data_IF_683833067153
#
_entry.id   IF_683833067153
#
_cell.length_a   1.000
_cell.length_b   1.000
_cell.length_c   1.000
_cell.angle_alpha   90.00
_cell.angle_beta   90.00
_cell.angle_gamma   90.00
#
_symmetry.space_group_name_H-M   'P 1'
#
loop_
_entity.id
_entity.type
_entity.pdbx_description
1 polymer ?
#
# COMPACT_ATOMS: atom_id res chain seq x y z
N UNK A 1 2.30 -6.57 3.57
CA UNK A 1 3.82 -5.95 4.45
C UNK A 1 4.34 -4.00 4.16
N UNK A 2 4.33 -3.15 5.18
CA UNK A 2 4.61 -1.98 4.52
C UNK A 2 6.03 -1.80 4.78
N UNK A 3 7.18 -2.00 5.83
CA UNK A 3 8.19 -1.74 6.23
C UNK A 3 9.00 -2.46 5.39
N UNK A 4 8.91 -3.62 5.22
CA UNK A 4 9.94 -4.24 4.09
C UNK A 4 8.61 -4.21 2.55
N UNK A 5 9.21 -3.22 1.88
CA UNK A 5 8.37 -3.25 0.76
C UNK A 5 9.91 -3.16 -0.18
N UNK A 6 9.54 -3.11 -1.41
CA UNK A 6 10.37 -2.41 -2.72
C UNK A 6 10.62 -1.06 -2.65
N UNK A 7 9.64 -0.55 -2.29
CA UNK A 7 9.62 0.95 -2.62
C UNK A 7 10.57 1.75 -1.90
N UNK A 8 10.34 1.34 -0.57
CA UNK A 8 11.17 1.68 0.70
C UNK A 8 13.00 1.28 0.15
N UNK A 9 12.69 -0.49 -0.07
CA UNK A 9 14.04 -0.20 -0.47
C UNK A 9 15.01 0.49 -1.39
N UNK A 10 14.42 0.90 -2.62
CA UNK A 10 14.55 1.78 -3.60
C UNK A 10 14.82 3.45 -2.78
N UNK A 11 14.16 3.37 -2.20
CA UNK A 11 13.87 5.28 -1.43
C UNK A 11 15.22 5.10 -0.71
N UNK A 12 15.42 4.21 0.25
CA UNK A 12 16.97 3.71 0.94
C UNK A 12 17.59 4.22 -0.27
N UNK A 13 18.17 3.68 -1.02
CA UNK A 13 19.27 3.17 -1.95
C UNK A 13 19.27 4.92 -2.66
N UNK A 14 18.28 5.32 -3.04
CA UNK A 14 17.85 6.91 -3.75
C UNK A 14 18.57 7.83 -3.08
N UNK A 15 18.33 7.81 -1.62
CA UNK A 15 18.50 8.92 -0.39
C UNK A 15 20.14 8.77 -0.44
N UNK A 16 20.24 7.52 -0.57
CA UNK A 16 22.12 7.36 -0.39
C UNK A 16 22.77 7.55 -1.51
N UNK A 17 22.56 7.64 -3.00
CA UNK A 17 23.16 7.59 -3.56
C UNK A 17 23.32 9.18 -3.98
N UNK A 18 22.17 10.28 -3.27
CA UNK A 18 22.07 11.81 -3.56
C UNK A 18 22.92 12.33 -2.12
N UNK A 19 23.19 11.42 -1.25
CA UNK A 19 24.72 11.70 0.21
C UNK A 19 23.69 12.40 0.85
N UNK A 20 22.24 11.94 1.04
CA UNK A 20 21.07 12.39 2.36
C UNK A 20 21.18 11.39 3.47
N UNK A 21 21.67 10.10 2.66
CA UNK A 21 21.98 9.31 4.42
C UNK A 21 22.81 9.84 5.21
N UNK A 22 21.72 9.39 6.66
CA UNK A 22 23.02 9.74 7.79
C UNK A 22 23.95 8.35 8.13
N UNK A 23 23.67 7.57 7.47
CA UNK A 23 24.31 5.73 7.66
C UNK A 23 25.26 5.77 6.02
N UNK A 24 26.36 4.99 6.07
CA UNK A 24 26.99 4.26 5.21
C UNK A 24 26.54 3.27 4.69
N UNK A 25 25.69 2.54 5.45
CA UNK A 25 25.23 0.93 5.55
C UNK A 25 23.92 0.89 4.32
N UNK A 26 23.20 1.97 3.80
CA UNK A 26 22.31 2.26 3.44
C UNK A 26 21.86 1.31 2.30
N UNK A 27 23.05 0.88 1.75
CA UNK A 27 22.88 -0.13 0.59
C UNK A 27 22.98 -1.87 1.17
N UNK A 28 23.21 -1.64 2.06
CA UNK A 28 23.00 -3.15 2.90
C UNK A 28 21.58 -3.37 3.25
N UNK A 29 20.87 -2.25 4.10
CA UNK A 29 19.78 -1.90 4.56
C UNK A 29 18.71 -2.03 3.44
N UNK A 30 18.88 -0.99 2.15
CA UNK A 30 18.10 -1.36 0.84
C UNK A 30 18.01 -2.97 0.66
N UNK A 31 19.46 -3.91 0.55
CA UNK A 31 19.04 -5.17 -0.42
C UNK A 31 18.06 -5.90 0.77
N UNK A 32 18.45 -5.69 2.13
CA UNK A 32 17.84 -6.66 3.28
C UNK A 32 15.96 -6.42 2.77
N UNK A 33 15.76 -4.88 3.12
CA UNK A 33 14.73 -4.63 2.64
C UNK A 33 13.79 -5.34 1.59
N UNK A 34 14.76 -5.73 0.46
CA UNK A 34 14.30 -5.88 -1.24
C UNK A 34 13.86 -7.86 -1.31
N UNK A 35 15.25 -8.41 -0.17
CA UNK A 35 15.30 -9.37 -0.77
C UNK A 35 14.11 -10.00 0.55
N UNK A 36 14.00 -9.21 1.58
CA UNK A 36 12.62 -9.80 2.50
C UNK A 36 11.08 -9.47 1.50
N UNK A 37 11.50 -8.39 1.08
CA UNK A 37 9.90 -8.28 0.40
C UNK A 37 9.89 -9.36 -0.81
N UNK A 38 10.76 -9.74 -1.21
CA UNK A 38 10.43 -10.64 -2.62
C UNK A 38 10.72 -11.69 -2.01
N UNK A 39 11.15 -12.08 -1.10
CA UNK A 39 10.70 -13.39 -0.47
C UNK A 39 9.70 -13.74 0.11
N UNK A 40 9.05 -12.34 0.88
CA UNK A 40 7.63 -12.73 1.01
C UNK A 40 6.69 -12.63 0.29
N UNK A 41 6.70 -12.20 -0.99
CA UNK A 41 6.02 -12.37 -2.22
C UNK A 41 5.57 -13.86 -2.73
N UNK A 42 7.05 -14.17 -2.92
CA UNK A 42 6.84 -15.60 -3.47
C UNK A 42 6.20 -16.98 -1.94
N UNK A 43 6.20 -16.55 -0.68
CA UNK A 43 5.46 -17.19 0.41
C UNK A 43 4.32 -16.95 0.10
N UNK A 44 3.44 -15.87 -0.17
CA UNK A 44 2.46 -15.81 -0.02
C UNK A 44 1.36 -15.48 -1.13
N UNK A 45 1.90 -15.83 -2.27
CA UNK A 45 0.99 -16.27 -3.86
C UNK A 45 -0.43 -16.83 -3.68
N UNK A 46 -1.35 -16.40 -3.70
CA UNK A 46 -2.92 -16.34 -3.76
C UNK A 46 -3.57 -17.24 -4.87
N UNK A 47 -2.90 -16.90 -5.92
CA UNK A 47 -3.58 -17.17 -7.42
C UNK A 47 -2.66 -17.30 -8.28
N UNK A 48 -2.48 -18.58 -9.38
CA UNK A 48 -1.45 -18.78 -10.40
C UNK A 48 -0.73 -17.38 -10.78
N UNK A 49 -1.33 -16.77 -11.74
CA UNK A 49 -0.80 -15.74 -11.80
C UNK A 49 -1.51 -14.41 -11.66
N UNK A 50 -0.97 -13.44 -10.66
CA UNK A 50 -1.33 -11.76 -9.80
C UNK A 50 -0.95 -11.10 -11.00
N UNK A 51 0.38 -11.00 -11.38
CA UNK A 51 0.98 -10.14 -12.10
C UNK A 51 1.98 -10.58 -13.10
N UNK A 52 3.04 -9.70 -13.70
CA UNK A 52 3.74 -9.93 -14.48
C UNK A 52 5.50 -10.33 -13.76
N UNK A 53 5.13 -10.17 -12.50
CA UNK A 53 6.45 -10.63 -11.60
C UNK A 53 6.57 -11.75 -11.29
N UNK A 54 7.60 -12.47 -11.99
CA UNK A 54 8.00 -14.06 -11.53
C UNK A 54 7.75 -14.47 -10.01
N UNK A 55 8.29 -13.34 -8.63
CA UNK A 55 8.55 -13.97 -7.76
C UNK A 55 6.66 -14.06 -7.02
N UNK A 56 5.86 -12.93 -7.91
CA UNK A 56 4.47 -13.22 -7.07
C UNK A 56 3.56 -13.98 -7.85
N UNK A 57 4.43 -15.05 -9.40
CA UNK A 57 3.62 -16.11 -9.43
C UNK A 57 3.31 -17.09 -8.59
N UNK A 58 2.79 -18.19 -8.36
CA UNK A 58 2.62 -19.20 -7.56
C UNK A 58 3.87 -20.30 -7.94
N UNK A 59 4.42 -20.67 -6.72
CA UNK A 59 5.54 -21.28 -6.77
C UNK A 59 5.89 -22.26 -7.51
N UNK A 60 6.64 -22.50 -8.64
CA UNK A 60 6.60 -23.26 -9.46
C UNK A 60 6.67 -23.03 -11.20
N UNK A 61 5.75 -22.07 -10.99
CA UNK A 61 5.49 -21.20 -12.73
C UNK A 61 6.87 -20.41 -13.06
N UNK A 62 8.17 -20.05 -11.76
CA UNK A 62 9.18 -19.01 -12.34
C UNK A 62 10.50 -19.87 -11.64
N UNK A 63 10.49 -20.95 -11.56
CA UNK A 63 11.73 -21.82 -10.32
C UNK A 63 13.05 -20.95 -10.20
N UNK A 64 13.44 -21.05 -11.09
CA UNK A 64 14.64 -20.63 -11.59
C UNK A 64 14.80 -18.87 -10.67
N UNK A 65 13.81 -18.22 -10.85
CA UNK A 65 14.16 -17.25 -10.27
C UNK A 65 13.53 -17.20 -8.79
N UNK A 66 12.48 -17.59 -8.55
CA UNK A 66 11.82 -18.06 -6.73
C UNK A 66 12.89 -18.69 -6.62
N UNK A 67 13.72 -20.06 -6.79
CA UNK A 67 14.33 -20.35 -5.95
C UNK A 67 15.56 -19.67 -5.99
N UNK A 68 16.35 -18.72 -6.96
CA UNK A 68 16.88 -17.80 -6.36
C UNK A 68 17.31 -16.87 -5.26
N UNK A 69 15.62 -16.04 -4.68
CA UNK A 69 15.39 -15.35 -4.20
C UNK A 69 15.41 -16.80 -2.92
N UNK A 70 14.80 -17.50 -2.85
CA UNK A 70 14.95 -18.34 -1.54
C UNK A 70 15.91 -18.81 -1.31
N UNK A 71 16.93 -19.07 -2.26
CA UNK A 71 18.58 -19.08 -1.52
C UNK A 71 19.33 -17.81 -0.67
N UNK A 72 18.77 -16.73 -1.73
CA UNK A 72 19.57 -15.83 -1.22
C UNK A 72 19.02 -15.14 0.48
N UNK A 73 17.86 -15.40 0.38
CA UNK A 73 17.27 -15.53 1.78
C UNK A 73 17.63 -16.38 2.69
N UNK A 74 17.86 -17.43 2.44
CA UNK A 74 18.44 -18.59 3.02
C UNK A 74 20.28 -17.96 3.44
N UNK A 75 20.79 -17.69 2.67
CA UNK A 75 22.26 -17.39 2.87
C UNK A 75 22.30 -16.02 3.78
N UNK A 76 21.56 -14.93 3.46
CA UNK A 76 21.57 -14.33 4.38
C UNK A 76 21.02 -14.46 5.75
N UNK A 77 20.18 -15.57 6.12
CA UNK A 77 19.42 -16.13 7.43
C UNK A 77 20.59 -16.77 8.08
N UNK A 78 21.42 -17.48 7.48
CA UNK A 78 22.90 -17.92 7.64
C UNK A 78 23.84 -16.80 7.90
N UNK A 79 24.00 -15.79 7.27
CA UNK A 79 25.43 -14.85 7.76
C UNK A 79 24.77 -13.77 8.95
N UNK A 80 23.37 -13.65 8.88
CA UNK A 80 22.90 -12.56 9.38
C UNK A 80 23.27 -12.69 11.06
N UNK A 81 23.06 -11.80 12.39
CA UNK A 81 23.79 -11.93 13.40
C UNK A 81 23.22 -10.73 14.20
N UNK A 82 22.52 -11.38 15.36
CA UNK A 82 22.49 -10.37 16.05
C UNK A 82 23.51 -9.56 17.07
N UNK A 83 23.49 -8.40 17.01
CA UNK A 83 24.50 -7.80 17.96
C UNK A 83 24.79 -8.73 18.95
N UNK A 84 25.51 -8.79 19.64
CA UNK A 84 26.33 -9.68 20.50
C UNK A 84 25.96 -11.20 20.39
N UNK A 85 25.36 -11.89 19.30
CA UNK A 85 24.98 -13.10 19.85
C UNK A 85 25.97 -14.19 18.61
N UNK A 86 26.70 -14.93 18.28
CA UNK A 86 26.91 -15.97 17.54
C UNK A 86 26.13 -17.05 16.89
N UNK A 87 25.38 -17.17 17.74
CA UNK A 87 23.85 -18.10 17.74
C UNK A 87 22.94 -17.45 16.45
N UNK A 88 22.48 -18.56 15.60
CA UNK A 88 21.15 -18.33 14.93
C UNK A 88 19.54 -18.44 15.90
N UNK A 89 18.98 -16.90 16.19
CA UNK A 89 17.78 -17.29 16.66
C UNK A 89 16.69 -18.08 15.81
N UNK A 90 15.84 -18.67 16.50
CA UNK A 90 14.62 -19.30 16.42
C UNK A 90 14.33 -18.81 15.00
N UNK A 91 13.83 -17.69 14.78
CA UNK A 91 13.00 -17.11 13.45
C UNK A 91 14.23 -17.56 12.50
N UNK A 92 15.22 -17.41 12.56
CA UNK A 92 16.45 -17.56 11.36
C UNK A 92 16.42 -18.58 10.94
N UNK A 93 16.32 -20.05 12.04
CA UNK A 93 16.04 -21.35 11.49
C UNK A 93 14.69 -21.60 10.92
N UNK A 94 13.84 -21.27 11.32
CA UNK A 94 12.05 -21.28 10.77
C UNK A 94 12.48 -21.13 9.45
N UNK A 95 13.16 -19.71 9.01
CA UNK A 95 12.80 -19.41 7.29
C UNK A 95 13.84 -20.67 6.60
N UNK A 96 15.54 -20.86 7.30
CA UNK A 96 15.34 -21.63 6.43
C UNK A 96 14.85 -23.10 6.10
N UNK A 97 14.22 -23.48 7.54
CA UNK A 97 13.65 -24.56 7.49
C UNK A 97 12.26 -24.20 6.17
N UNK A 98 11.31 -23.34 6.31
CA UNK A 98 10.96 -22.69 5.33
C UNK A 98 10.78 -23.38 4.09
N UNK A 99 11.89 -21.88 3.89
CA UNK A 99 12.96 -22.31 2.74
C UNK A 99 13.29 -23.41 1.68
N UNK A 100 13.49 -24.80 2.79
CA UNK A 100 14.04 -25.97 2.74
C UNK A 100 12.47 -26.71 2.77
N UNK A 101 11.75 -26.44 3.19
CA UNK A 101 10.71 -27.88 3.29
C UNK A 101 9.83 -27.09 2.06
N UNK A 102 9.88 -25.55 1.34
CA UNK A 102 8.82 -25.29 0.76
C UNK A 102 9.47 -25.83 -1.10
N UNK A 103 10.58 -26.06 -0.91
CA UNK A 103 11.86 -26.61 -2.37
C UNK A 103 11.51 -28.31 -2.35
N UNK A 104 11.17 -29.04 -1.25
CA UNK A 104 11.02 -30.30 -1.23
C UNK A 104 9.62 -30.56 -1.08
N UNK A 105 8.77 -29.85 -0.87
CA UNK A 105 6.93 -30.28 -0.91
C UNK A 105 6.73 -30.09 -2.34
N UNK A 106 7.31 -28.91 -3.02
CA UNK A 106 6.67 -28.85 -4.29
C UNK A 106 7.49 -30.51 -5.55
N UNK A 107 8.40 -30.77 -4.82
CA UNK A 107 9.24 -31.64 -5.87
C UNK A 107 8.41 -33.05 -5.79
N UNK A 108 7.97 -33.98 -4.05
CA UNK A 108 7.42 -34.42 -3.99
C UNK A 108 6.19 -34.28 -4.43
N UNK A 109 5.23 -33.10 -4.55
CA UNK A 109 3.95 -33.23 -5.12
C UNK A 109 3.97 -33.06 -6.72
N UNK A 110 5.31 -32.84 -7.07
CA UNK A 110 5.28 -33.22 -8.51
C UNK A 110 5.40 -34.46 -9.12
N UNK A 111 5.96 -35.58 -8.23
CA UNK A 111 6.50 -36.50 -8.93
C UNK A 111 4.99 -37.30 -8.34
N UNK A 112 4.52 -37.35 -7.05
CA UNK A 112 3.46 -38.40 -6.83
C UNK A 112 1.84 -37.44 -7.28
N UNK A 113 1.73 -36.20 -7.63
CA UNK A 113 0.19 -35.52 -8.07
C UNK A 113 0.69 -35.18 -9.90
N UNK A 114 2.17 -34.84 -10.35
CA UNK A 114 2.03 -34.19 -11.30
C UNK A 114 1.44 -32.67 -10.59
N UNK A 115 2.00 -32.30 -9.61
CA UNK A 115 1.05 -30.94 -9.70
C UNK A 115 2.09 -29.55 -10.05
N UNK A 116 2.19 -28.85 -11.12
CA UNK A 116 2.40 -27.89 -11.65
C UNK A 116 2.98 -26.62 -10.91
N UNK A 117 2.59 -26.21 -9.66
CA UNK A 117 2.86 -25.29 -8.47
C UNK A 117 2.22 -25.14 -7.21
N UNK A 118 2.35 -24.83 -6.54
CA UNK A 118 2.05 -24.06 -5.02
C UNK A 118 1.46 -23.12 -4.79
N UNK A 119 0.27 -22.74 -4.54
CA UNK A 119 -0.06 -21.56 -3.64
C UNK A 119 -0.09 -21.67 -2.11
N UNK A 120 1.83 -20.66 -1.98
CA UNK A 120 1.61 -20.57 -0.86
C UNK A 120 1.29 -20.08 0.55
N UNK A 121 0.33 -18.91 0.00
CA UNK A 121 -1.01 -18.32 0.69
C UNK A 121 -1.52 -19.76 1.45
N UNK A 122 -1.72 -20.85 0.99
CA UNK A 122 -2.10 -21.95 1.58
C UNK A 122 -1.66 -22.74 2.74
N UNK A 123 -0.14 -22.16 2.83
CA UNK A 123 1.37 -23.11 3.72
C UNK A 123 1.36 -22.27 4.70
N UNK A 124 0.40 -20.94 4.89
CA UNK A 124 0.39 -20.44 6.46
C UNK A 124 -0.76 -20.64 6.83
N UNK A 125 -0.46 -19.46 8.06
CA UNK A 125 -1.85 -20.01 9.22
C UNK A 125 -2.93 -18.88 9.34
N UNK A 126 -3.05 -18.10 8.13
CA UNK A 126 -3.22 -16.47 7.92
C UNK A 126 -4.89 -17.19 7.99
N UNK A 127 -5.21 -18.45 7.05
CA UNK A 127 -6.45 -18.61 7.17
C UNK A 127 -7.37 -18.97 8.34
N UNK A 128 -6.66 -19.61 9.53
CA UNK A 128 -6.98 -20.06 10.96
C UNK A 128 -6.71 -18.84 11.81
N UNK A 129 -6.16 -17.67 11.34
CA UNK A 129 -6.56 -16.63 12.17
C UNK A 129 -7.50 -15.65 11.71
N UNK A 130 -8.24 -15.74 10.04
CA UNK A 130 -9.14 -15.89 9.81
C UNK A 130 -10.37 -15.87 10.38
N UNK A 131 -10.21 -17.52 10.46
CA UNK A 131 -11.15 -18.56 10.98
C UNK A 131 -11.52 -18.14 12.80
N UNK A 132 -10.33 -17.79 13.47
CA UNK A 132 -10.83 -17.06 15.04
C UNK A 132 -11.43 -15.57 14.92
N UNK A 133 -10.93 -14.73 13.85
CA UNK A 133 -11.34 -13.46 13.67
C UNK A 133 -13.14 -13.30 13.49
N UNK A 134 -13.51 -14.54 12.91
CA UNK A 134 -14.83 -15.07 12.30
C UNK A 134 -15.25 -15.33 14.00
N UNK A 135 -15.43 -16.28 14.61
CA UNK A 135 -15.53 -16.64 16.05
C UNK A 135 -15.24 -15.68 16.94
N UNK A 136 -14.93 -14.83 16.83
CA UNK A 136 -14.71 -13.69 17.40
C UNK A 136 -15.67 -12.48 17.09
N UNK A 137 -16.07 -12.51 15.97
CA UNK A 137 -17.06 -11.19 15.30
C UNK A 137 -18.17 -11.94 15.56
N UNK A 138 -18.34 -13.01 15.80
CA UNK A 138 -20.04 -13.97 16.15
C UNK A 138 -20.88 -13.35 17.16
N UNK A 139 -19.41 -12.82 18.41
CA UNK A 139 -19.81 -12.36 19.93
C UNK A 139 -19.96 -11.34 19.85
N UNK A 140 -20.22 -10.36 18.41
CA UNK A 140 -20.15 -8.52 18.86
C UNK A 140 -19.33 -8.35 19.90
N UNK A 141 -19.24 -7.21 20.75
CA UNK A 141 -18.98 -6.93 21.79
C UNK A 141 -17.96 -7.48 22.57
N UNK A 142 -18.21 -8.64 22.82
CA UNK A 142 -17.98 -9.86 23.46
C UNK A 142 -16.97 -10.43 22.47
N UNK A 143 -15.66 -10.27 22.14
CA UNK A 143 -14.29 -10.63 21.56
C UNK A 143 -13.68 -11.85 22.31
N UNK A 144 -13.78 -11.81 23.33
CA UNK A 144 -12.82 -12.91 24.35
C UNK A 144 -13.81 -13.81 24.91
N UNK A 145 -14.39 -14.73 24.00
CA UNK A 145 -14.74 -16.14 24.41
C UNK A 145 -14.57 -16.78 25.27
N UNK A 146 -15.34 -17.49 26.80
CA UNK A 146 -14.84 -18.42 27.38
C UNK A 146 -14.55 -19.90 26.38
N UNK A 147 -14.26 -20.85 26.82
CA UNK A 147 -14.08 -22.11 25.94
C UNK A 147 -15.56 -22.59 25.39
N UNK A 148 -16.64 -22.83 26.61
CA UNK A 148 -17.96 -23.23 26.31
C UNK A 148 -18.59 -22.14 25.11
N UNK A 149 -17.86 -20.95 24.97
CA UNK A 149 -18.84 -19.89 24.18
C UNK A 149 -18.26 -20.39 22.97
N UNK A 150 -16.53 -20.22 22.67
CA UNK A 150 -15.81 -20.62 21.52
C UNK A 150 -16.73 -22.33 20.96
N UNK A 151 -16.85 -22.95 22.24
CA UNK A 151 -17.88 -24.29 21.43
C UNK A 151 -19.09 -23.99 20.44
N UNK A 152 -19.70 -23.62 21.35
CA UNK A 152 -20.73 -22.73 21.20
C UNK A 152 -21.14 -22.17 19.24
N UNK A 153 -20.34 -20.98 19.55
CA UNK A 153 -20.26 -20.43 17.86
C UNK A 153 -19.60 -21.32 17.07
N UNK A 154 -18.44 -22.03 17.24
CA UNK A 154 -17.70 -23.01 16.08
C UNK A 154 -19.00 -23.90 15.92
N UNK A 155 -20.11 -24.27 16.61
CA UNK A 155 -21.16 -25.62 16.61
C UNK A 155 -22.04 -24.40 15.22
N UNK A 156 -22.25 -23.33 15.47
CA UNK A 156 -23.33 -22.65 14.57
C UNK A 156 -22.18 -22.36 13.41
N UNK A 157 -21.12 -22.01 13.50
CA UNK A 157 -20.43 -21.52 12.47
C UNK A 157 -20.81 -23.16 11.49
N UNK A 158 -20.27 -24.13 11.85
CA UNK A 158 -20.02 -25.26 11.14
C UNK A 158 -21.64 -25.60 10.71
N UNK A 159 -22.57 -25.42 11.65
CA UNK A 159 -23.91 -25.64 11.31
C UNK A 159 -24.68 -24.68 9.86
N UNK A 160 -24.21 -23.78 10.21
CA UNK A 160 -24.72 -22.21 9.05
C UNK A 160 -23.64 -22.49 8.08
N UNK A 161 -22.56 -23.38 7.60
CA UNK A 161 -22.22 -23.47 6.15
C UNK A 161 -22.53 -24.59 5.97
N UNK A 162 -23.11 -25.90 6.70
CA UNK A 162 -23.41 -27.09 6.23
C UNK A 162 -24.94 -26.98 5.79
N UNK A 163 -26.13 -25.75 5.12
CA UNK A 163 -26.99 -26.22 5.53
C UNK A 163 -28.05 -27.33 4.42
N UNK A 164 -26.76 -27.80 4.09
CA UNK A 164 -27.40 -29.18 3.36
C UNK A 164 -27.27 -30.24 4.46
N UNK A 165 -26.93 -30.34 5.79
CA UNK A 165 -27.07 -30.88 7.15
C UNK A 165 -28.77 -31.31 7.67
N UNK A 166 -29.20 -29.79 7.01
CA UNK A 166 -30.36 -30.07 7.44
C UNK A 166 -31.66 -30.32 6.95
N UNK A 167 -32.13 -32.01 7.41
CA UNK A 167 -33.10 -32.52 6.99
C UNK A 167 -34.04 -31.66 6.33
N UNK A 168 -34.14 -31.66 5.27
CA UNK A 168 -35.57 -31.03 4.66
C UNK A 168 -37.20 -31.97 5.03
N UNK A 169 -36.82 -33.06 5.91
CA UNK A 169 -38.27 -33.83 6.27
C UNK A 169 -38.31 -33.50 7.74
N UNK A 170 -39.17 -32.58 8.12
CA UNK A 170 -40.25 -32.38 9.10
C UNK A 170 -41.02 -32.90 9.20
N UNK A 171 -41.63 -33.65 10.11
CA UNK A 171 -42.54 -35.04 10.65
C UNK A 171 -43.94 -33.86 11.07
N UNK A 172 -43.99 -32.72 11.37
CA UNK A 172 -44.75 -31.71 12.04
C UNK A 172 -44.85 -30.20 11.32
N UNK A 173 -45.97 -30.06 10.88
CA UNK A 173 -46.21 -28.84 10.35
C UNK A 173 -45.50 -27.32 10.89
N UNK A 174 -45.13 -26.79 9.85
CA UNK A 174 -44.33 -25.60 10.20
C UNK A 174 -44.79 -24.89 11.05
N UNK A 175 -44.69 -24.48 12.45
CA UNK A 175 -45.28 -23.67 13.41
C UNK A 175 -44.57 -22.31 13.05
N UNK A 176 -45.65 -21.25 12.50
CA UNK A 176 -45.76 -20.33 11.86
C UNK A 176 -45.27 -18.90 12.83
N UNK A 177 -44.45 -19.35 14.06
CA UNK A 177 -44.06 -18.68 14.76
C UNK A 177 -42.47 -18.90 15.44
N UNK A 178 -41.84 -19.83 14.28
CA UNK A 178 -40.75 -20.16 14.74
C UNK A 178 -39.75 -18.93 13.91
N UNK A 179 -38.83 -18.15 14.74
CA UNK A 179 -38.13 -17.33 13.80
C UNK A 179 -36.75 -17.98 13.39
N UNK A 180 -37.48 -18.25 11.48
CA UNK A 180 -36.39 -18.56 10.77
C UNK A 180 -35.09 -17.94 11.12
N UNK A 181 -34.06 -18.30 12.09
CA UNK A 181 -32.71 -17.62 11.92
C UNK A 181 -32.35 -17.98 10.04
N UNK A 182 -32.67 -16.83 9.04
CA UNK A 182 -32.12 -16.96 8.32
C UNK A 182 -30.69 -15.86 8.41
N UNK A 183 -29.92 -16.53 8.93
CA UNK A 183 -28.76 -15.40 8.64
C UNK A 183 -28.29 -14.68 7.26
N UNK A 184 -29.14 -14.00 7.38
CA UNK A 184 -29.14 -12.65 6.04
C UNK A 184 -27.87 -11.87 6.28
N UNK A 185 -26.91 -12.10 7.46
CA UNK A 185 -25.85 -11.57 7.34
C UNK A 185 -24.66 -12.25 6.49
N UNK A 186 -24.58 -13.52 6.44
CA UNK A 186 -23.95 -14.14 5.56
C UNK A 186 -23.44 -13.68 4.52
N UNK A 187 -24.05 -12.90 3.09
CA UNK A 187 -23.84 -12.27 1.82
C UNK A 187 -22.98 -10.71 2.81
N UNK A 188 -23.05 -10.37 3.85
CA UNK A 188 -22.79 -9.46 4.53
C UNK A 188 -21.42 -9.54 5.23
N UNK A 189 -20.89 -10.96 5.35
CA UNK A 189 -19.65 -11.35 5.26
C UNK A 189 -18.47 -11.38 4.22
N UNK A 190 -19.18 -11.64 3.04
CA UNK A 190 -18.85 -12.15 2.27
C UNK A 190 -18.12 -11.08 1.14
N UNK A 191 -18.87 -9.90 1.66
CA UNK A 191 -18.19 -8.22 1.32
C UNK A 191 -16.74 -8.20 2.13
N UNK A 192 -16.81 -8.65 3.41
CA UNK A 192 -15.89 -8.27 3.81
C UNK A 192 -14.38 -8.43 3.88
N UNK A 193 -14.51 -9.91 3.16
CA UNK A 193 -13.18 -10.77 2.50
C UNK A 193 -12.94 -9.65 1.25
N UNK A 194 -13.49 -8.86 0.86
CA UNK A 194 -13.66 -8.25 -0.58
C UNK A 194 -13.14 -6.76 -0.35
N UNK A 195 -12.85 -6.38 1.04
CA UNK A 195 -13.16 -4.78 1.32
C UNK A 195 -11.89 -4.41 1.07
N UNK A 196 -10.66 -5.15 1.01
CA UNK A 196 -9.05 -4.90 0.80
C UNK A 196 -9.22 -3.48 -0.44
N UNK A 197 -10.04 -4.12 -1.56
CA UNK A 197 -10.00 -3.49 -3.13
C UNK A 197 -10.57 -1.79 -2.82
N UNK A 198 -11.40 -1.69 -2.38
CA UNK A 198 -12.09 -0.56 -2.26
C UNK A 198 -11.71 0.66 -1.53
N UNK A 199 -10.76 1.27 -2.07
CA UNK A 199 -10.41 3.24 -2.36
C UNK A 199 -11.33 3.50 -3.52
N UNK A 200 -12.42 3.65 -2.59
CA UNK A 200 -13.75 4.14 -3.39
C UNK A 200 -13.42 5.47 -2.47
N UNK A 201 -13.08 6.66 -3.21
CA UNK A 201 -12.61 8.26 -3.95
C UNK A 201 -13.31 8.64 -2.37
N UNK A 202 -13.45 8.82 -1.53
CA UNK A 202 -13.73 9.81 -0.21
C UNK A 202 -13.25 11.35 -0.50
N UNK A 203 -14.19 11.81 -1.30
CA UNK A 203 -14.43 12.97 -1.67
C UNK A 203 -15.02 14.46 -1.38
N UNK A 204 -16.40 13.63 -0.68
CA UNK A 204 -17.17 14.27 -0.23
C UNK A 204 -17.09 14.64 1.50
N UNK A 205 -16.95 13.66 2.04
CA UNK A 205 -17.04 13.38 3.54
C UNK A 205 -15.93 13.77 4.31
N UNK A 206 -14.46 14.50 3.54
CA UNK A 206 -13.64 14.81 3.87
C UNK A 206 -13.79 16.00 4.11
N UNK A 207 -14.27 16.76 3.04
CA UNK A 207 -14.60 18.32 3.38
C UNK A 207 -15.36 18.82 3.98
N UNK A 208 -16.26 18.07 4.52
CA UNK A 208 -17.00 18.69 5.48
C UNK A 208 -16.85 18.74 6.90
N UNK A 209 -15.74 18.01 7.50
CA UNK A 209 -15.23 17.87 8.54
C UNK A 209 -13.67 18.53 9.32
N UNK A 210 -13.46 19.49 7.89
CA UNK A 210 -12.21 20.57 8.48
C UNK A 210 -12.84 21.81 9.24
N UNK A 211 -13.03 21.50 10.48
CA UNK A 211 -12.81 23.13 11.41
C UNK A 211 -11.66 23.31 11.38
N UNK A 212 -11.59 24.22 10.28
CA UNK A 212 -10.01 25.55 10.41
C UNK A 212 -10.80 26.95 10.71
N UNK A 213 -10.27 27.42 12.21
CA UNK A 213 -10.36 28.55 12.57
C UNK A 213 -9.95 29.71 11.36
N UNK A 214 -11.17 30.34 11.46
CA UNK A 214 -10.85 31.92 10.60
C UNK A 214 -10.23 32.91 11.22
N UNK A 215 -9.15 33.04 11.14
CA UNK A 215 -8.73 34.21 11.35
C UNK A 215 -8.10 35.09 10.28
N UNK A 216 -8.37 35.94 10.09
CA UNK A 216 -8.98 36.98 9.11
C UNK A 216 -7.46 37.69 9.19
N UNK A 217 -6.45 37.43 8.09
CA UNK A 217 -5.13 38.17 7.98
C UNK A 217 -4.97 39.60 7.21
N UNK A 218 -4.74 40.24 7.25
CA UNK A 218 -4.73 41.79 6.42
C UNK A 218 -4.37 42.35 5.38
N UNK A 219 -4.65 42.78 4.42
CA UNK A 219 -4.13 43.42 3.23
C UNK A 219 -2.67 43.79 3.42
N UNK A 220 -2.00 42.82 2.31
CA UNK A 220 -0.38 43.29 2.42
C UNK A 220 -0.31 42.91 0.79
N UNK A 221 -0.01 43.84 -0.17
CA UNK A 221 0.67 44.74 -0.99
C UNK A 221 1.25 43.26 -1.77
N UNK A 222 0.86 43.45 -3.53
CA UNK A 222 1.59 43.02 -4.35
C UNK A 222 2.76 43.41 -4.42
N UNK A 223 3.82 42.54 -4.10
CA UNK A 223 5.75 42.66 -4.76
C UNK A 223 5.75 41.47 -5.63
N UNK A 224 6.72 41.92 -6.49
CA UNK A 224 7.24 41.16 -8.17
C UNK A 224 7.42 39.57 -7.63
N UNK A 225 7.18 38.86 -9.16
CA UNK A 225 7.62 37.82 -9.40
C UNK A 225 8.85 37.34 -9.63
N UNK A 226 10.06 37.10 -8.83
CA UNK A 226 10.90 36.80 -9.20
C UNK A 226 11.68 35.82 -8.14
N UNK A 227 12.66 34.53 -8.90
CA UNK A 227 13.37 33.59 -8.41
C UNK A 227 12.38 32.35 -8.76
N UNK A 228 12.60 31.49 -9.19
CA UNK A 228 12.03 30.04 -9.30
C UNK A 228 12.67 29.51 -7.94
N UNK A 229 12.29 28.86 -6.85
CA UNK A 229 12.75 28.06 -6.13
C UNK A 229 13.40 26.72 -6.97
N UNK A 230 14.51 26.96 -7.04
CA UNK A 230 15.09 25.79 -7.85
C UNK A 230 14.54 24.53 -6.55
N UNK A 231 13.64 23.23 -7.38
CA UNK A 231 13.44 22.00 -6.61
C UNK A 231 15.09 21.51 -6.07
N UNK A 232 14.70 20.75 -5.33
CA UNK A 232 15.82 19.85 -4.69
C UNK A 232 15.32 18.65 -5.64
N UNK A 233 16.38 17.59 -5.83
CA UNK A 233 16.30 16.70 -6.44
C UNK A 233 15.30 15.79 -6.09
N UNK A 234 15.17 15.66 -4.95
CA UNK A 234 13.71 14.85 -4.58
C UNK A 234 12.54 15.02 -4.62
N UNK A 235 12.18 16.72 -4.79
CA UNK A 235 11.06 17.13 -5.30
C UNK A 235 11.05 16.90 -7.12
N UNK A 236 12.08 16.78 -7.24
CA UNK A 236 12.03 16.72 -9.01
C UNK A 236 11.53 15.44 -8.81
N UNK A 237 12.21 14.73 -8.57
CA UNK A 237 11.82 12.78 -8.25
C UNK A 237 10.53 12.38 -7.95
N UNK A 238 9.85 13.45 -6.98
CA UNK A 238 8.55 13.03 -6.44
C UNK A 238 7.45 13.99 -7.50
N UNK A 239 8.18 15.05 -8.42
CA UNK A 239 7.01 15.20 -8.93
C UNK A 239 6.80 14.40 -10.68
N UNK A 240 8.43 13.98 -10.90
CA UNK A 240 8.21 13.23 -11.91
C UNK A 240 7.21 11.55 -11.24
N UNK A 241 7.03 11.47 -10.18
CA UNK A 241 6.22 10.05 -9.83
C UNK A 241 4.80 10.36 -9.58
N UNK A 242 4.58 11.56 -9.36
CA UNK A 242 2.89 12.18 -9.53
C UNK A 242 2.83 12.26 -11.52
N UNK A 243 3.65 12.78 -12.09
CA UNK A 243 3.59 13.62 -13.35
C UNK A 243 3.07 11.83 -14.21
N UNK A 244 4.12 10.54 -14.25
CA UNK A 244 3.60 9.09 -13.99
C UNK A 244 2.33 8.83 -13.92
N UNK A 245 1.93 8.77 -12.59
CA UNK A 245 0.48 8.56 -11.98
C UNK A 245 -0.46 9.38 -13.07
N UNK A 246 -0.22 10.53 -13.33
CA UNK A 246 -1.53 11.27 -14.08
C UNK A 246 -1.38 10.77 -15.46
N UNK A 247 -0.51 10.68 -16.47
CA UNK A 247 -0.10 9.94 -17.66
C UNK A 247 -1.12 8.36 -16.77
N UNK A 248 -0.34 7.64 -16.33
CA UNK A 248 -1.10 6.36 -16.00
C UNK A 248 -2.89 6.22 -16.08
N UNK A 249 -3.16 7.24 -15.21
CA UNK A 249 -4.97 7.53 -15.56
C UNK A 249 -5.42 8.06 -16.54
N UNK A 250 -5.02 8.39 -17.29
CA UNK A 250 -5.17 9.36 -18.44
C UNK A 250 -4.78 8.61 -19.50
N UNK A 251 -4.29 7.58 -19.75
CA UNK A 251 -3.69 6.44 -20.65
C UNK A 251 -4.78 6.58 -21.96
N UNK A 252 -5.60 6.01 -21.32
CA UNK A 252 -6.53 5.98 -22.02
C UNK A 252 -7.72 7.00 -23.26
N UNK A 253 -7.55 7.76 -22.99
CA UNK A 253 -7.60 9.65 -23.33
C UNK A 253 -6.44 9.99 -23.82
N UNK A 254 -5.53 9.90 -23.37
CA UNK A 254 -4.30 10.79 -23.94
C UNK A 254 -2.75 10.35 -24.20
N UNK A 255 -2.81 10.28 -24.55
CA UNK A 255 -0.69 9.56 -24.96
C UNK A 255 0.11 10.80 -24.58
N UNK A 256 0.12 11.25 -23.38
CA UNK A 256 1.20 12.17 -22.22
C UNK A 256 2.58 11.45 -21.73
N UNK A 257 2.75 9.98 -22.36
CA UNK A 257 3.85 9.50 -22.02
C UNK A 257 3.64 8.17 -22.46
N UNK A 258 4.71 7.33 -22.36
CA UNK A 258 5.33 5.75 -22.04
C UNK A 258 5.11 4.83 -21.61
N UNK A 259 5.62 3.84 -21.88
CA UNK A 259 5.86 2.46 -20.73
C UNK A 259 7.54 2.51 -20.75
N UNK A 260 8.44 2.42 -19.87
CA UNK A 260 9.86 2.50 -20.18
C UNK A 260 10.46 1.47 -20.60
N UNK A 261 11.10 1.45 -21.60
CA UNK A 261 11.91 -0.02 -22.37
C UNK A 261 12.91 -0.17 -21.19
N UNK A 262 13.13 -1.70 -21.17
CA UNK A 262 14.28 -1.78 -19.93
C UNK A 262 15.62 -1.60 -20.60
N UNK A 263 15.77 -0.80 -22.12
CA UNK A 263 16.93 -0.57 -22.49
C UNK A 263 17.43 1.08 -21.91
N UNK A 264 16.47 1.82 -21.57
CA UNK A 264 16.26 3.17 -20.97
C UNK A 264 16.98 3.44 -19.61
N UNK A 265 18.28 3.70 -20.00
CA UNK A 265 19.21 3.73 -18.99
C UNK A 265 19.66 5.04 -18.28
N UNK A 266 18.62 5.97 -18.17
CA UNK A 266 17.96 7.29 -17.52
C UNK A 266 17.91 6.92 -15.51
N UNK A 267 18.43 7.64 -15.10
CA UNK A 267 19.16 7.67 -13.55
C UNK A 267 17.71 8.46 -12.53
N UNK A 268 16.53 8.41 -13.64
CA UNK A 268 15.25 8.73 -12.92
C UNK A 268 14.59 7.92 -11.77
N UNK A 269 14.07 8.80 -10.94
CA UNK A 269 13.74 7.63 -9.49
C UNK A 269 12.54 6.44 -10.61
N UNK A 270 11.79 7.04 -11.38
CA UNK A 270 10.75 6.13 -12.02
C UNK A 270 11.44 5.03 -12.39
N UNK A 271 12.27 5.11 -13.19
CA UNK A 271 13.21 4.27 -13.91
C UNK A 271 13.69 3.11 -12.58
N UNK A 272 13.78 3.51 -11.35
CA UNK A 272 14.50 3.04 -10.39
C UNK A 272 13.73 2.26 -9.42
N UNK A 273 12.71 3.20 -9.39
CA UNK A 273 11.26 1.98 -8.19
C UNK A 273 10.73 1.06 -9.33
N UNK A 274 10.56 1.42 -10.64
CA UNK A 274 9.49 0.29 -11.48
C UNK A 274 9.86 -1.25 -11.90
N UNK A 275 9.40 -2.03 -11.63
CA UNK A 275 9.02 -3.20 -12.13
C UNK A 275 8.46 -3.64 -13.21
N UNK A 276 7.96 -2.83 -14.31
CA UNK A 276 7.13 -3.06 -14.71
C UNK A 276 5.68 -2.53 -14.68
N UNK A 277 5.52 -1.67 -15.77
CA UNK A 277 4.08 -1.10 -15.47
C UNK A 277 3.81 0.33 -15.19
N UNK A 278 5.00 0.79 -14.49
CA UNK A 278 4.51 2.77 -14.31
C UNK A 278 4.60 3.02 -15.68
N UNK A 279 4.12 4.05 -15.66
CA UNK A 279 4.09 4.92 -16.76
C UNK A 279 5.34 5.82 -16.38
N UNK A 280 5.70 6.65 -17.73
CA UNK A 280 6.87 7.49 -17.48
C UNK A 280 6.28 9.00 -18.34
N UNK A 281 6.30 9.80 -17.61
CA UNK A 281 5.77 11.45 -18.77
C UNK A 281 6.68 11.71 -19.92
N UNK A 282 6.36 12.01 -21.13
CA UNK A 282 7.24 12.93 -21.93
C UNK A 282 7.76 13.91 -20.81
N UNK A 283 8.78 14.40 -21.91
CA UNK A 283 9.85 15.32 -21.25
C UNK A 283 8.74 16.32 -21.30
N UNK A 284 8.16 16.95 -22.57
CA UNK A 284 7.48 18.08 -22.59
C UNK A 284 6.35 17.84 -21.70
N UNK A 285 5.78 17.12 -21.22
CA UNK A 285 4.44 16.71 -20.14
C UNK A 285 5.38 17.12 -18.93
N UNK A 286 6.60 16.72 -18.76
CA UNK A 286 7.02 16.62 -17.15
C UNK A 286 7.50 18.24 -17.40
N UNK A 287 7.82 19.04 -18.06
CA UNK A 287 7.82 20.31 -17.51
C UNK A 287 6.52 21.34 -17.91
N UNK A 288 5.66 20.51 -18.09
CA UNK A 288 4.13 21.51 -18.32
C UNK A 288 4.12 21.02 -16.77
N UNK A 289 4.32 20.24 -15.91
CA UNK A 289 4.44 19.30 -14.69
C UNK A 289 5.06 20.65 -13.97
N UNK A 290 6.05 20.83 -14.20
CA UNK A 290 6.84 21.80 -13.54
C UNK A 290 6.08 23.45 -13.62
N UNK A 291 5.34 24.09 -14.64
CA UNK A 291 5.01 24.97 -14.29
C UNK A 291 3.43 24.58 -13.60
N UNK A 292 2.92 23.90 -13.72
CA UNK A 292 1.68 24.16 -13.07
C UNK A 292 1.88 23.26 -11.40
N UNK A 293 3.30 23.03 -11.37
CA UNK A 293 4.17 23.09 -9.65
C UNK A 293 4.36 24.50 -8.94
N UNK A 294 4.89 25.23 -9.99
CA UNK A 294 4.92 26.99 -9.44
C UNK A 294 4.06 27.51 -9.18
N UNK A 295 2.78 27.18 -10.40
CA UNK A 295 1.48 28.18 -10.04
C UNK A 295 0.95 27.90 -8.97
N UNK A 296 0.77 26.48 -8.32
CA UNK A 296 0.23 25.40 -7.44
C UNK A 296 1.10 26.50 -6.03
N UNK A 297 2.01 25.93 -5.96
CA UNK A 297 3.13 27.13 -4.98
C UNK A 297 2.83 28.30 -5.01
N UNK A 298 2.99 28.87 -6.11
CA UNK A 298 2.58 30.77 -6.09
C UNK A 298 1.27 31.43 -5.11
N UNK A 299 0.22 30.12 -5.60
CA UNK A 299 -0.91 30.69 -5.14
C UNK A 299 -1.09 30.12 -3.74
N UNK A 300 -0.62 29.29 -3.55
CA UNK A 300 -0.82 28.25 -1.79
C UNK A 300 0.30 28.68 -0.83
N UNK A 301 1.41 29.56 -1.44
CA UNK A 301 2.72 29.27 -0.25
C UNK A 301 3.07 28.15 0.32
N UNK A 302 3.27 28.20 1.69
CA UNK A 302 3.43 27.27 2.85
C UNK A 302 1.85 26.76 3.47
N UNK A 303 0.96 27.05 3.01
CA UNK A 303 0.01 26.59 3.07
C UNK A 303 -1.26 26.35 2.36
N UNK A 304 -2.85 26.56 2.20
CA UNK A 304 -3.54 26.26 1.57
C UNK A 304 -4.23 27.61 1.43
N UNK A 305 -4.84 28.37 0.35
CA UNK A 305 -5.65 29.15 0.25
C UNK A 305 -7.23 28.90 0.32
N UNK A 306 -7.90 29.14 1.14
CA UNK A 306 -9.64 28.52 1.03
C UNK A 306 -10.49 29.47 0.21
N UNK A 307 -10.41 28.92 -0.93
CA UNK A 307 -11.48 29.79 -1.37
C UNK A 307 -12.76 29.27 -2.36
N UNK A 308 -13.50 29.81 -2.63
CA UNK A 308 -14.76 29.08 -3.62
C UNK A 308 -14.10 28.39 -5.12
N UNK A 309 -14.68 27.47 -5.55
CA UNK A 309 -14.27 27.04 -6.68
C UNK A 309 -12.30 26.74 -6.98
N UNK A 310 -11.67 26.52 -6.14
CA UNK A 310 -10.51 26.18 -5.93
C UNK A 310 -9.68 25.80 -6.86
N UNK A 311 -9.75 24.68 -7.32
CA UNK A 311 -9.54 23.89 -8.94
C UNK A 311 -9.31 24.33 -9.75
N UNK A 312 -10.80 25.50 -9.98
CA UNK A 312 -10.99 26.34 -11.02
C UNK A 312 -10.57 27.35 -11.69
N UNK A 313 -9.90 28.12 -10.13
CA UNK A 313 -9.51 29.13 -9.62
C UNK A 313 -7.76 28.89 -10.75
N UNK A 314 -7.31 28.15 -10.43
CA UNK A 314 -5.78 27.32 -10.45
C UNK A 314 -5.81 26.88 -11.80
N UNK A 315 -6.76 26.62 -12.58
CA UNK A 315 -7.36 26.42 -13.88
C UNK A 315 -6.54 27.14 -14.92
N UNK A 316 -7.54 29.21 -14.36
CA UNK A 316 -8.12 29.79 -15.51
C UNK A 316 -6.43 30.38 -14.60
N UNK A 317 -5.51 30.84 -13.63
CA UNK A 317 -4.47 30.39 -13.65
C UNK A 317 -3.11 29.88 -14.38
N UNK A 318 -3.28 28.55 -15.50
CA UNK A 318 -2.51 28.19 -15.45
C UNK A 318 -3.03 27.70 -17.22
N UNK A 319 -3.35 28.63 -17.62
CA UNK A 319 -4.13 29.01 -19.34
C UNK A 319 -3.10 28.54 -20.37
N UNK A 320 -2.06 29.30 -19.86
CA UNK A 320 -0.39 29.25 -20.51
C UNK A 320 0.26 28.17 -20.71
N UNK A 321 -0.51 27.12 -19.96
CA UNK A 321 0.47 25.80 -20.11
C UNK A 321 -0.11 25.03 -20.40
N UNK A 322 0.66 24.44 -22.09
CA UNK A 322 -0.10 23.87 -22.94
C UNK A 322 -0.68 22.31 -22.23
N UNK A 323 -1.51 21.68 -21.46
CA UNK A 323 -2.35 20.95 -21.22
C UNK A 323 -3.93 20.64 -21.20
N UNK A 324 -4.19 19.49 -21.12
CA UNK A 324 -5.46 19.30 -21.56
C UNK A 324 -5.72 19.45 -20.06
N UNK A 325 -7.60 20.02 -20.11
CA UNK A 325 -7.99 20.38 -18.89
C UNK A 325 -8.40 19.44 -17.39
N UNK A 326 -8.54 17.93 -18.18
CA UNK A 326 -8.58 16.66 -17.77
C UNK A 326 -7.43 16.77 -16.41
N UNK A 327 -5.73 16.18 -16.89
CA UNK A 327 -4.72 16.84 -16.89
C UNK A 327 -4.54 17.63 -15.75
N UNK A 328 -4.87 18.93 -16.09
CA UNK A 328 -4.94 20.11 -14.93
C UNK A 328 -5.59 20.06 -13.67
N UNK A 329 -6.52 19.36 -14.01
CA UNK A 329 -7.92 18.86 -12.92
C UNK A 329 -7.40 18.23 -12.20
N UNK A 330 -6.45 16.50 -12.48
CA UNK A 330 -6.07 15.65 -11.95
C UNK A 330 -5.09 15.92 -11.31
N UNK A 331 -4.00 16.96 -11.68
CA UNK A 331 -2.73 17.12 -11.58
C UNK A 331 -3.07 18.31 -9.81
N UNK A 332 -3.63 19.36 -10.34
CA UNK A 332 -3.91 20.04 -8.75
C UNK A 332 -4.60 19.44 -8.07
N UNK A 333 -5.57 18.06 -8.19
CA UNK A 333 -6.12 17.56 -7.27
C UNK A 333 -5.63 16.76 -6.22
N UNK A 334 -4.22 16.06 -7.15
CA UNK A 334 -3.25 15.53 -6.78
C UNK A 334 -2.70 16.35 -5.56
N UNK A 335 -1.90 17.51 -6.15
CA UNK A 335 -1.36 18.57 -4.68
C UNK A 335 -2.35 18.87 -3.85
N UNK A 336 -2.83 19.28 -3.99
CA UNK A 336 -4.58 19.70 -2.88
C UNK A 336 -4.18 18.73 -1.95
N UNK A 337 -4.66 17.38 -2.56
CA UNK A 337 -4.57 16.52 -1.23
C UNK A 337 -3.11 16.25 -0.89
N UNK A 338 -2.05 16.37 -0.90
CA UNK A 338 -0.93 16.10 -0.58
C UNK A 338 -0.69 17.55 0.16
N UNK A 339 -1.14 17.99 -0.15
CA UNK A 339 -1.22 19.51 0.87
C UNK A 339 -1.73 19.54 2.14
N UNK A 340 -3.16 19.23 1.81
CA UNK A 340 -3.73 18.93 3.34
C UNK A 340 -2.88 17.64 3.84
N UNK A 341 -2.69 16.71 3.14
CA UNK A 341 -2.24 15.57 4.47
C UNK A 341 -0.71 15.84 4.40
N UNK A 342 0.14 16.89 4.48
CA UNK A 342 1.15 17.48 4.90
C UNK A 342 0.43 18.50 6.12
N UNK A 343 -0.09 19.31 6.08
CA UNK A 343 -0.84 20.54 6.91
C UNK A 343 -1.30 19.07 8.38
N UNK A 344 -2.15 18.51 7.80
CA UNK A 344 -2.44 17.35 9.22
C UNK A 344 -1.75 16.65 9.71
N UNK A 345 -0.26 16.41 8.88
CA UNK A 345 0.70 15.79 9.75
C UNK A 345 1.51 16.71 10.86
N UNK A 346 1.26 17.60 10.17
CA UNK A 346 1.99 18.91 11.24
C UNK A 346 1.44 19.34 11.87
N UNK A 347 0.21 19.30 12.02
CA UNK A 347 -0.98 19.88 12.99
C UNK A 347 -0.42 18.69 14.27
N UNK A 348 -0.88 17.51 13.82
CA UNK A 348 -0.96 16.12 14.51
C UNK A 348 0.38 16.43 15.49
N UNK A 349 1.47 16.52 14.88
CA UNK A 349 3.11 16.51 15.45
C UNK A 349 3.08 17.60 16.72
N UNK A 350 2.38 18.70 15.76
CA UNK A 350 2.34 19.89 17.05
C UNK A 350 1.13 19.99 18.44
N UNK A 351 0.51 19.20 18.36
CA UNK A 351 -0.20 18.38 19.16
C UNK A 351 0.21 17.39 19.79
N UNK A 352 1.01 16.36 19.65
CA UNK A 352 2.02 15.49 20.38
C UNK A 352 2.72 16.35 21.04
N UNK A 353 3.71 17.07 20.71
CA UNK A 353 4.45 17.89 21.09
C UNK A 353 3.84 18.91 22.38
N UNK A 354 3.34 19.27 21.99
CA UNK A 354 2.18 20.29 22.79
C UNK A 354 1.84 19.51 24.47
N UNK A 355 1.34 18.20 24.13
CA UNK A 355 0.82 17.09 25.09
C UNK A 355 2.35 16.78 26.17
N UNK A 356 2.98 16.58 25.20
CA UNK A 356 4.55 16.11 25.72
C UNK A 356 5.25 17.08 26.49
N UNK A 357 4.35 18.42 26.07
CA UNK A 357 5.44 19.50 27.19
C UNK A 357 4.44 19.54 28.40
N UNK A 358 3.07 19.39 28.23
CA UNK A 358 2.34 19.71 29.98
C UNK A 358 2.55 18.39 30.63
N UNK A 359 2.62 17.09 30.12
CA UNK A 359 3.53 15.74 30.84
C UNK A 359 5.10 16.17 31.34
N UNK A 360 5.53 17.49 31.24
CA UNK A 360 7.02 18.18 31.34
C UNK A 360 6.72 18.43 32.69
N UNK A 361 5.63 19.56 32.40
CA UNK A 361 5.31 20.83 33.63
C UNK A 361 4.73 20.01 34.66
N UNK A 362 4.13 18.94 34.67
CA UNK A 362 3.61 18.53 36.00
C UNK A 362 4.48 17.90 36.52
N UNK A 363 5.51 18.12 37.36
CA UNK A 363 6.57 18.07 38.41
C UNK A 363 6.97 18.90 39.49
#
# INVERSE_FOLDING_TARGET
>A
TKLFSHTIAKAVERLGSLGLSRSDSFLECSHLLKITNDWFDVFNSKVPECDSRNRMKAYGLSLYDQNKIIDDMSNTMLSLRKIDSKALLPFQKGIIIGNTSLKLLLNDLKTDFNAKYLLTYRLNQDPLEGFFSIVRSIGGLYDHPTALQFKYRLRNYVLGRNDEIISNSSNVEQAVDAPNIIIENLHTLKNICDDIDNVKTVTGQMLSTLKVNVDRYDEGTTDEISSVDELTQLQCDGLENLAGYVVFKLRKKETLGFIPDSSDCSSSWLNHVSEGGLMKPTNNFLENCRQLNAIFDAINGNSLKIQINYIKNLIEHSENVDVSLDAKKLFFRCKLYFRIRKLNRYIKEQSNTRKRKFVKIVK
#
